data_IF_067323951503
#
_entry.id   IF_067323951503
#
_cell.length_a   1.000
_cell.length_b   1.000
_cell.length_c   1.000
_cell.angle_alpha   90.00
_cell.angle_beta   90.00
_cell.angle_gamma   90.00
#
_symmetry.space_group_name_H-M   'P 1'
#
loop_
_entity.id
_entity.type
_entity.pdbx_description
1 polymer ?
#
# COMPACT_ATOMS: atom_id res chain seq x y z
N UNK A 1 -3.62 -1.45 -4.01
CA UNK A 1 -3.94 -1.41 -2.10
C UNK A 1 -3.57 0.21 -2.03
N UNK A 2 -2.81 1.10 -2.74
CA UNK A 2 -2.72 2.39 -2.63
C UNK A 2 -4.04 3.50 -2.41
N UNK A 3 -5.29 2.69 -3.07
CA UNK A 3 -6.61 3.24 -3.17
C UNK A 3 -7.38 2.57 -1.55
N UNK A 4 -6.44 1.65 -1.15
CA UNK A 4 -7.40 1.27 -0.26
C UNK A 4 -7.08 2.23 1.11
N UNK A 5 -5.70 2.21 1.12
CA UNK A 5 -5.06 3.39 2.10
C UNK A 5 -5.79 4.35 2.31
N UNK A 6 -6.21 5.23 1.07
CA UNK A 6 -7.09 6.76 1.01
C UNK A 6 -8.86 6.25 0.94
N UNK A 7 -9.04 5.09 1.82
CA UNK A 7 -10.17 4.81 2.12
C UNK A 7 -10.33 4.90 3.66
N UNK A 8 -8.91 4.65 4.39
CA UNK A 8 -8.88 5.20 5.41
C UNK A 8 -9.50 6.86 5.87
N UNK A 9 -9.87 7.15 6.92
CA UNK A 9 -10.48 8.11 7.94
C UNK A 9 -9.61 9.26 7.71
N UNK A 10 -8.03 8.60 8.36
CA UNK A 10 -6.88 9.27 8.25
C UNK A 10 -7.07 10.57 6.67
N UNK A 11 -7.13 10.03 5.90
CA UNK A 11 -6.77 10.53 4.24
C UNK A 11 -8.03 11.22 4.01
N UNK A 12 -9.11 10.93 4.49
CA UNK A 12 -10.26 11.50 4.38
C UNK A 12 -11.13 10.70 3.68
N UNK A 13 -11.25 9.17 3.55
CA UNK A 13 -11.63 8.62 2.80
C UNK A 13 -12.44 8.92 1.57
N UNK A 14 -11.89 8.74 0.94
CA UNK A 14 -12.33 9.52 -0.53
C UNK A 14 -13.33 8.48 -1.68
N UNK A 15 -13.49 7.53 -0.69
CA UNK A 15 -14.31 6.46 -1.74
C UNK A 15 -15.23 5.03 -1.17
N UNK A 16 -15.81 4.83 -1.48
CA UNK A 16 -16.61 3.55 -0.67
C UNK A 16 -16.31 2.28 -1.20
N UNK A 17 -15.39 1.76 -0.52
CA UNK A 17 -14.29 0.27 -0.69
C UNK A 17 -15.58 -1.05 -0.72
N UNK A 18 -15.86 -1.70 -2.03
CA UNK A 18 -16.23 -2.96 -1.65
C UNK A 18 -15.02 -3.84 -1.99
N UNK A 19 -14.08 -4.22 -1.01
CA UNK A 19 -13.08 -5.06 -0.84
C UNK A 19 -13.19 -5.99 0.53
N UNK A 20 -13.12 -7.27 0.70
CA UNK A 20 -13.48 -7.84 2.16
C UNK A 20 -12.24 -7.44 3.34
N UNK A 21 -11.17 -7.02 2.54
CA UNK A 21 -9.99 -6.60 3.31
C UNK A 21 -9.29 -5.11 3.96
N UNK A 22 -10.99 -4.71 3.02
CA UNK A 22 -10.58 -2.88 3.22
C UNK A 22 -10.65 -2.36 4.04
N UNK A 23 -11.24 -2.87 5.20
CA UNK A 23 -11.10 -2.26 6.74
C UNK A 23 -9.86 -2.54 7.32
N UNK A 24 -9.22 -4.11 7.14
CA UNK A 24 -7.91 -4.26 7.75
C UNK A 24 -6.59 -3.36 7.49
N UNK A 25 -6.74 -3.17 5.73
CA UNK A 25 -6.05 -2.43 5.25
C UNK A 25 -6.04 -1.01 5.39
N UNK A 26 -7.09 -0.64 5.92
CA UNK A 26 -7.29 0.69 6.33
C UNK A 26 -6.88 0.69 7.61
N UNK A 27 -7.17 0.17 8.46
CA UNK A 27 -6.88 -0.04 10.07
C UNK A 27 -5.25 0.12 9.88
N UNK A 28 -4.24 -0.79 9.32
CA UNK A 28 -2.77 -1.09 9.08
C UNK A 28 -2.40 0.44 8.64
N UNK A 29 -3.01 1.37 7.58
CA UNK A 29 -3.47 2.44 7.12
C UNK A 29 -3.12 3.70 8.13
N UNK A 30 -3.83 3.48 8.84
CA UNK A 30 -4.57 4.41 9.94
C UNK A 30 -3.33 4.36 10.85
N UNK A 31 -2.77 2.98 11.79
CA UNK A 31 -1.83 3.24 12.54
C UNK A 31 -0.32 3.32 11.82
N UNK A 32 0.47 3.53 10.59
CA UNK A 32 1.47 3.21 10.37
C UNK A 32 1.59 4.44 9.47
N UNK A 33 0.54 5.35 9.01
CA UNK A 33 0.41 6.63 8.26
C UNK A 33 1.89 6.11 6.82
N UNK A 34 2.26 7.53 6.28
CA UNK A 34 2.92 7.17 5.21
C UNK A 34 4.41 6.26 4.93
N UNK A 35 5.02 5.62 5.90
CA UNK A 35 5.72 4.60 6.13
C UNK A 35 5.38 3.93 4.92
N UNK A 36 6.27 3.61 3.69
CA UNK A 36 6.06 2.40 2.88
C UNK A 36 6.75 1.44 3.02
N UNK A 37 7.75 1.18 4.04
CA UNK A 37 8.38 0.34 4.62
C UNK A 37 7.58 -0.31 5.07
N UNK A 38 7.02 -0.17 6.52
CA UNK A 38 6.21 -0.80 7.72
C UNK A 38 5.12 -0.84 6.86
N UNK A 39 4.48 -0.13 6.23
CA UNK A 39 3.12 -0.57 5.24
C UNK A 39 3.10 -1.84 4.70
N UNK A 40 4.13 -1.93 3.63
CA UNK A 40 4.47 -3.31 2.92
C UNK A 40 4.92 -4.33 3.28
N UNK A 41 5.37 -4.46 4.77
CA UNK A 41 5.76 -5.48 5.64
C UNK A 41 4.33 -6.06 6.15
N UNK A 42 3.03 -5.25 7.10
CA UNK A 42 2.14 -5.33 6.99
C UNK A 42 0.95 -5.95 6.22
N UNK A 43 1.40 -5.25 5.27
CA UNK A 43 0.29 -6.04 3.87
C UNK A 43 0.86 -7.11 3.38
N UNK A 44 2.19 -7.42 3.37
CA UNK A 44 2.36 -8.69 2.85
C UNK A 44 2.43 -9.80 3.90
N UNK A 45 2.26 -9.38 5.25
CA UNK A 45 2.04 -10.06 6.11
C UNK A 45 0.24 -10.75 6.02
N UNK A 46 -0.50 -10.25 5.27
CA UNK A 46 -1.78 -11.15 5.09
C UNK A 46 -1.42 -12.41 4.09
N UNK A 47 -1.39 -13.29 5.26
CA UNK A 47 -1.49 -15.26 4.66
C UNK A 47 -2.36 -15.32 3.76
N UNK A 48 -3.86 -14.31 3.42
CA UNK A 48 -4.94 -15.19 2.95
C UNK A 48 -4.73 -14.36 1.51
N UNK A 49 -3.74 -13.38 1.20
CA UNK A 49 -3.16 -12.26 -0.02
C UNK A 49 -2.34 -13.28 -0.34
N UNK A 50 -1.18 -13.35 -0.22
CA UNK A 50 0.10 -13.71 -0.23
C UNK A 50 0.90 -14.73 -0.03
N UNK A 51 1.13 -15.77 -1.36
CA UNK A 51 1.80 -16.47 -0.71
C UNK A 51 3.57 -16.31 0.13
N UNK A 52 3.71 -17.47 0.70
CA UNK A 52 4.79 -17.01 1.81
C UNK A 52 6.12 -15.93 1.28
N UNK A 53 6.63 -17.09 0.21
CA UNK A 53 7.36 -17.28 -0.26
C UNK A 53 7.60 -15.99 -1.20
N UNK A 54 6.47 -15.35 -1.78
CA UNK A 54 6.14 -14.11 -2.54
C UNK A 54 6.54 -13.10 -1.67
N UNK A 55 6.29 -13.56 -0.03
CA UNK A 55 6.39 -12.26 0.45
C UNK A 55 7.27 -11.88 1.33
N UNK A 56 8.39 -13.41 1.17
CA UNK A 56 10.01 -13.23 1.69
C UNK A 56 10.51 -12.52 0.65
N UNK A 57 10.61 -12.67 -0.44
CA UNK A 57 11.36 -12.19 -1.78
C UNK A 57 11.89 -10.84 -1.67
N UNK A 58 12.96 -10.41 -1.38
CA UNK A 58 13.53 -9.33 -0.88
C UNK A 58 13.36 -8.58 -2.50
N UNK A 59 13.71 -9.01 -3.65
CA UNK A 59 13.44 -8.03 -4.21
C UNK A 59 11.94 -7.39 -5.02
N UNK A 60 11.13 -8.13 -4.21
CA UNK A 60 9.98 -8.14 -4.84
C UNK A 60 9.63 -7.00 -3.75
N UNK A 61 9.99 -7.04 -2.68
CA UNK A 61 9.83 -6.12 -1.44
C UNK A 61 10.34 -4.70 -1.53
N UNK A 62 11.39 -4.91 -2.30
CA UNK A 62 12.41 -3.73 -2.22
C UNK A 62 11.43 -2.90 -3.43
N UNK A 63 10.95 -3.78 -4.47
CA UNK A 63 9.84 -2.79 -5.78
C UNK A 63 8.89 -2.57 -4.99
N UNK A 64 8.29 -2.87 -3.88
CA UNK A 64 7.04 -2.62 -3.25
C UNK A 64 7.25 -1.22 -2.56
N UNK A 65 8.01 -1.15 -2.16
CA UNK A 65 8.85 -0.17 -0.78
C UNK A 65 8.53 1.17 -2.04
N UNK A 66 9.41 0.57 -3.13
CA UNK A 66 10.04 2.06 -4.09
C UNK A 66 8.88 2.64 -4.50
N UNK A 67 7.52 1.69 -5.26
CA UNK A 67 6.51 1.93 -5.46
C UNK A 67 5.53 2.64 -4.58
N UNK A 68 5.49 2.47 -3.62
CA UNK A 68 4.91 3.46 -1.73
C UNK A 68 5.42 4.47 -2.01
N UNK A 69 6.50 4.32 -2.25
CA UNK A 69 7.15 5.88 -1.57
C UNK A 69 7.26 6.42 -2.53
N UNK A 70 6.95 6.74 -3.93
CA UNK A 70 5.72 7.35 -5.01
C UNK A 70 4.73 7.86 -5.24
N UNK A 71 4.15 6.64 -4.67
CA UNK A 71 2.67 6.85 -5.05
C UNK A 71 1.91 7.35 -3.77
N UNK A 72 2.49 7.28 -2.52
CA UNK A 72 2.21 8.30 -0.99
C UNK A 72 3.45 9.30 -1.52
N UNK A 73 3.87 10.20 -2.18
CA UNK A 73 4.28 10.94 -2.31
C UNK A 73 3.62 12.31 -2.21
N UNK A 74 3.94 13.36 -2.98
CA UNK A 74 3.34 14.68 -3.37
C UNK A 74 2.87 14.87 -4.44
N UNK A 75 3.35 14.22 -5.21
CA UNK A 75 3.37 14.10 -6.63
C UNK A 75 2.97 12.69 -7.14
N UNK A 76 2.01 11.74 -6.93
CA UNK A 76 2.01 10.75 -7.24
C UNK A 76 1.28 10.59 -8.65
N UNK A 77 0.65 11.36 -9.60
CA UNK A 77 0.83 11.14 -11.18
C UNK A 77 2.43 11.81 -11.51
N UNK A 78 3.10 12.61 -11.14
CA UNK A 78 4.26 12.68 -11.91
C UNK A 78 5.24 11.41 -11.58
N UNK A 79 5.54 10.67 -10.30
CA UNK A 79 5.79 9.01 -10.33
C UNK A 79 5.21 8.42 -11.26
N UNK A 80 3.48 8.35 -11.28
CA UNK A 80 3.02 7.36 -12.18
C UNK A 80 3.35 7.63 -13.72
N UNK A 81 3.24 9.02 -14.02
CA UNK A 81 4.06 8.64 -15.54
C UNK A 81 5.61 8.55 -15.99
N UNK A 82 6.36 8.87 -15.26
CA UNK A 82 8.19 7.89 -14.91
C UNK A 82 7.60 6.90 -15.18
N UNK A 83 6.95 6.32 -14.10
CA UNK A 83 7.29 4.45 -14.46
C UNK A 83 6.23 4.14 -15.38
N UNK A 84 5.21 4.84 -16.29
CA UNK A 84 5.09 3.99 -17.68
C UNK A 84 5.60 4.24 -18.81
N UNK A 85 6.48 5.23 -18.87
CA UNK A 85 7.18 5.89 -20.19
C UNK A 85 8.39 4.86 -19.97
#
# INVERSE_FOLDING_TARGET
>A
MAYLIKASTRFGRAWQVSDPFAEKIAAIADRIGSNSKLLADAILAIDAIFEPSLAANATFRAHIVANLDGLLSNDPMGFVKQVCS
#
